data_IF_371721130526
#
_entry.id   IF_371721130526
#
_cell.length_a   1.000
_cell.length_b   1.000
_cell.length_c   1.000
_cell.angle_alpha   90.00
_cell.angle_beta   90.00
_cell.angle_gamma   90.00
#
_symmetry.space_group_name_H-M   'P 1'
#
loop_
_entity.id
_entity.type
_entity.pdbx_description
1 polymer ?
#
# COMPACT_ATOMS: atom_id res chain seq x y z
N UNK A 1 19.16 -33.76 -38.40
CA UNK A 1 18.46 -32.54 -38.20
C UNK A 1 19.39 -31.49 -37.75
N UNK A 2 20.20 -30.64 -38.54
CA UNK A 2 20.77 -30.35 -38.38
C UNK A 2 20.00 -28.65 -37.23
N UNK A 3 20.11 -28.38 -35.87
CA UNK A 3 19.47 -27.55 -35.48
C UNK A 3 20.31 -26.62 -34.63
N UNK A 4 20.91 -26.24 -35.70
CA UNK A 4 22.37 -24.73 -35.37
C UNK A 4 22.36 -23.94 -36.77
N UNK A 5 21.16 -23.37 -37.33
CA UNK A 5 20.94 -22.21 -38.48
C UNK A 5 21.41 -21.39 -37.65
N UNK A 6 22.62 -20.52 -37.95
CA UNK A 6 23.24 -19.34 -37.24
C UNK A 6 21.89 -18.30 -37.33
N UNK A 7 22.13 -17.31 -36.13
CA UNK A 7 20.74 -16.50 -36.11
C UNK A 7 21.71 -15.20 -36.60
N UNK A 8 20.62 -15.23 -37.80
CA UNK A 8 21.02 -14.05 -38.91
C UNK A 8 20.32 -12.85 -38.02
N UNK A 9 20.73 -12.03 -37.73
CA UNK A 9 21.05 -11.12 -37.41
C UNK A 9 20.19 -9.93 -38.50
N UNK A 10 18.72 -9.38 -38.69
CA UNK A 10 18.68 -8.63 -39.54
C UNK A 10 18.88 -6.86 -39.29
N UNK A 11 19.95 -6.35 -39.71
CA UNK A 11 19.75 -5.12 -39.55
C UNK A 11 18.98 -3.97 -39.78
N UNK A 12 18.37 -4.45 -40.94
CA UNK A 12 17.18 -3.70 -41.15
C UNK A 12 15.70 -3.18 -40.06
N UNK A 13 15.40 -4.27 -39.43
CA UNK A 13 15.05 -3.69 -38.18
C UNK A 13 14.78 -2.72 -37.17
N UNK A 14 16.46 -2.65 -36.98
CA UNK A 14 16.98 -1.66 -36.26
C UNK A 14 17.29 -0.78 -36.77
N UNK A 15 17.42 -0.55 -38.56
CA UNK A 15 17.42 0.78 -38.73
C UNK A 15 16.54 2.15 -38.63
N UNK A 16 15.49 1.75 -38.50
CA UNK A 16 14.39 2.69 -38.38
C UNK A 16 13.90 2.55 -36.62
N UNK A 17 14.51 1.68 -35.54
CA UNK A 17 14.38 2.02 -34.50
C UNK A 17 15.72 3.11 -34.23
N UNK A 18 17.00 3.19 -34.87
CA UNK A 18 17.83 3.94 -34.75
C UNK A 18 17.80 5.53 -35.49
N UNK A 19 16.68 5.37 -36.21
CA UNK A 19 16.25 6.72 -37.23
C UNK A 19 16.61 7.71 -36.21
N UNK A 20 15.88 8.43 -34.95
CA UNK A 20 15.93 9.28 -34.09
C UNK A 20 17.19 9.45 -33.68
N UNK A 21 18.00 8.40 -33.43
CA UNK A 21 19.03 8.49 -32.27
C UNK A 21 20.42 9.84 -32.58
N UNK A 22 20.17 9.76 -34.50
CA UNK A 22 21.17 10.60 -35.08
C UNK A 22 20.24 12.24 -35.23
N UNK A 23 19.44 12.60 -34.93
CA UNK A 23 18.73 13.60 -34.65
C UNK A 23 18.47 14.19 -32.92
N UNK A 24 18.26 13.17 -32.10
CA UNK A 24 18.09 13.11 -31.15
C UNK A 24 19.04 12.38 -30.02
N UNK A 25 20.13 13.02 -29.61
CA UNK A 25 20.78 11.82 -29.05
C UNK A 25 20.40 11.38 -27.33
N UNK A 26 18.95 12.39 -26.84
CA UNK A 26 18.14 11.97 -25.80
C UNK A 26 17.30 10.69 -26.17
N UNK A 27 16.66 10.57 -27.60
CA UNK A 27 15.68 9.75 -27.88
C UNK A 27 16.12 8.41 -27.69
N UNK A 28 17.80 7.68 -27.57
CA UNK A 28 17.41 6.53 -26.91
C UNK A 28 16.90 6.41 -25.45
N UNK A 29 17.65 7.27 -24.76
CA UNK A 29 17.43 7.22 -23.14
C UNK A 29 15.87 7.88 -23.15
N UNK A 30 14.77 7.90 -24.20
CA UNK A 30 13.58 8.31 -24.04
C UNK A 30 12.78 7.13 -23.71
N UNK A 31 13.17 6.43 -24.66
CA UNK A 31 12.48 5.10 -24.90
C UNK A 31 13.25 4.12 -24.22
N UNK A 32 13.65 4.36 -23.27
CA UNK A 32 14.23 3.04 -21.93
C UNK A 32 13.66 3.76 -20.07
N UNK A 33 13.67 5.10 -20.17
CA UNK A 33 13.00 5.94 -19.33
C UNK A 33 11.70 6.20 -19.63
N UNK A 34 10.69 5.05 -19.47
CA UNK A 34 9.60 5.45 -19.40
C UNK A 34 9.16 5.42 -17.81
N UNK A 35 8.29 6.95 -18.08
CA UNK A 35 7.62 6.68 -16.33
C UNK A 35 6.37 6.38 -17.02
N UNK A 36 5.62 5.15 -16.08
CA UNK A 36 4.30 4.82 -16.23
C UNK A 36 3.57 5.11 -14.76
N UNK A 37 2.28 5.06 -14.29
CA UNK A 37 1.78 5.17 -13.51
C UNK A 37 1.08 4.10 -12.98
N UNK A 38 0.74 3.58 -11.88
CA UNK A 38 -0.39 2.94 -11.42
C UNK A 38 -1.25 4.12 -10.50
N UNK A 39 -2.46 4.02 -10.98
CA UNK A 39 -3.70 4.99 -10.48
C UNK A 39 -4.73 3.85 -9.47
N UNK A 40 -4.43 4.43 -8.37
CA UNK A 40 -5.24 3.66 -6.81
C UNK A 40 -6.62 3.96 -7.32
N UNK A 41 -7.27 4.83 -8.04
CA UNK A 41 -8.53 4.82 -8.69
C UNK A 41 -8.77 4.17 -9.94
N UNK A 42 -7.86 3.08 -10.50
CA UNK A 42 -8.11 2.46 -11.71
C UNK A 42 -7.64 1.11 -12.13
N UNK A 43 -6.61 0.47 -10.44
CA UNK A 43 -6.43 -0.81 -10.99
C UNK A 43 -6.70 -1.77 -10.34
N UNK A 44 -7.26 -2.42 -10.94
CA UNK A 44 -7.81 -4.25 -10.38
C UNK A 44 -8.22 -4.01 -8.87
N UNK A 45 -8.38 -3.55 -7.84
CA UNK A 45 -8.77 -3.03 -6.89
C UNK A 45 -10.17 -2.81 -7.03
N UNK A 46 -10.93 -2.07 -7.97
CA UNK A 46 -12.09 -1.66 -8.56
C UNK A 46 -13.46 -2.72 -8.82
N UNK A 47 -13.06 -3.99 -8.21
CA UNK A 47 -14.22 -4.98 -7.73
C UNK A 47 -15.35 -4.47 -6.58
N UNK A 48 -14.71 -3.81 -5.85
CA UNK A 48 -16.12 -3.24 -4.50
C UNK A 48 -16.70 -2.90 -5.20
N UNK A 49 -17.63 -2.31 -5.50
CA UNK A 49 -18.66 -1.65 -5.88
C UNK A 49 -19.43 -0.89 -5.21
N UNK A 50 -18.68 -1.30 -3.28
CA UNK A 50 -19.18 -0.64 -1.87
C UNK A 50 -18.16 0.22 -1.47
N UNK A 51 -18.45 1.01 -1.15
CA UNK A 51 -17.71 2.18 -0.22
C UNK A 51 -17.32 1.43 0.87
N UNK A 52 -17.31 0.37 1.26
CA UNK A 52 -16.40 -0.60 2.31
C UNK A 52 -15.23 0.34 2.57
N UNK A 53 -14.77 0.96 3.51
CA UNK A 53 -13.51 0.76 4.16
C UNK A 53 -12.42 -0.46 4.52
N UNK A 54 -11.54 -0.03 3.47
CA UNK A 54 -10.73 -1.00 3.42
C UNK A 54 -9.76 -1.23 4.94
N UNK A 55 -10.08 -2.42 5.78
CA UNK A 55 -8.67 -2.36 6.82
C UNK A 55 -8.17 -3.41 6.93
N UNK A 56 -6.76 -2.90 7.29
CA UNK A 56 -5.90 -3.65 7.59
C UNK A 56 -5.85 -4.31 8.74
N UNK A 57 -5.35 -6.10 8.31
CA UNK A 57 -5.89 -6.99 9.42
C UNK A 57 -4.89 -6.97 10.38
N UNK A 58 -3.75 -6.17 10.77
CA UNK A 58 -2.87 -6.51 11.73
C UNK A 58 -3.16 -5.33 12.51
N UNK A 59 -3.36 -4.13 12.27
CA UNK A 59 -3.11 -2.91 12.57
C UNK A 59 -4.77 -2.68 12.43
N UNK A 60 -5.94 -3.02 11.99
CA UNK A 60 -7.07 -2.40 12.67
C UNK A 60 -7.44 -1.28 11.55
N UNK A 61 -6.33 -0.66 10.65
CA UNK A 61 -6.32 1.11 10.31
C UNK A 61 -7.27 0.88 8.76
N UNK A 62 -7.32 2.01 8.92
CA UNK A 62 -7.78 1.97 7.29
C UNK A 62 -6.90 2.19 6.44
N UNK A 63 -6.86 1.33 5.54
CA UNK A 63 -6.47 1.72 4.18
C UNK A 63 -6.85 2.67 3.25
N UNK A 64 -6.20 3.65 3.22
CA UNK A 64 -6.29 4.77 1.90
C UNK A 64 -5.39 4.16 0.76
N UNK A 65 -5.92 4.60 -0.58
CA UNK A 65 -5.20 4.08 -1.56
C UNK A 65 -4.11 5.76 -2.04
N UNK A 66 -3.30 5.21 -2.78
CA UNK A 66 -2.53 6.55 -3.23
C UNK A 66 -1.44 5.93 -4.71
N UNK A 67 -1.48 6.89 -5.11
CA UNK A 67 -0.59 6.30 -7.02
C UNK A 67 0.79 6.42 -6.66
N UNK A 68 0.88 5.38 -7.50
CA UNK A 68 2.32 5.07 -7.78
C UNK A 68 3.61 5.30 -9.20
N UNK A 69 4.41 5.52 -9.06
CA UNK A 69 5.18 5.64 -10.60
C UNK A 69 6.06 4.13 -10.70
N UNK A 70 6.07 4.08 -11.75
CA UNK A 70 7.12 2.89 -11.99
C UNK A 70 7.95 3.54 -13.11
N UNK A 71 9.05 4.00 -12.62
CA UNK A 71 9.99 4.03 -13.91
C UNK A 71 11.24 2.83 -14.74
N UNK A 72 10.56 2.73 -15.55
CA UNK A 72 11.86 1.92 -16.15
C UNK A 72 13.48 2.52 -16.34
N UNK A 73 14.31 1.75 -16.43
CA UNK A 73 15.66 2.31 -17.00
C UNK A 73 16.23 1.24 -18.06
N UNK A 74 17.37 1.87 -18.52
CA UNK A 74 17.79 1.31 -19.83
C UNK A 74 18.02 -0.43 -19.46
N UNK A 75 18.65 -0.72 -18.51
CA UNK A 75 19.12 -1.89 -17.98
C UNK A 75 17.83 -2.75 -18.07
N UNK A 76 16.42 -2.16 -18.24
CA UNK A 76 15.33 -2.98 -17.70
C UNK A 76 14.68 -3.09 -16.60
N UNK A 77 15.93 -2.70 -15.17
CA UNK A 77 15.22 -2.29 -14.15
C UNK A 77 13.82 -1.63 -13.82
N UNK A 78 12.88 -1.75 -12.66
CA UNK A 78 12.09 -0.97 -12.55
C UNK A 78 12.11 -0.43 -11.25
N UNK A 79 12.50 0.73 -11.02
CA UNK A 79 12.14 1.78 -9.80
C UNK A 79 10.48 1.94 -9.20
N UNK A 80 10.29 1.76 -8.39
CA UNK A 80 8.85 1.86 -7.96
C UNK A 80 9.36 3.06 -7.23
N UNK A 81 8.02 4.44 -6.96
CA UNK A 81 7.88 5.44 -5.96
C UNK A 81 6.77 5.86 -5.52
N UNK A 82 6.39 6.53 -5.00
CA UNK A 82 5.14 7.61 -4.83
C UNK A 82 5.41 8.56 -6.24
N UNK A 83 3.61 8.66 -6.64
CA UNK A 83 3.81 9.44 -7.59
C UNK A 83 3.09 10.87 -7.16
N UNK A 84 3.51 11.93 -8.01
CA UNK A 84 3.23 12.99 -7.72
C UNK A 84 2.00 13.74 -7.15
N UNK A 85 0.63 13.18 -7.44
CA UNK A 85 -0.69 13.18 -6.63
C UNK A 85 -1.17 11.96 -6.02
N UNK A 86 0.04 11.60 -5.18
CA UNK A 86 -0.09 10.62 -4.39
C UNK A 86 -0.62 11.53 -3.15
N UNK A 87 -1.61 11.00 -2.22
CA UNK A 87 -2.05 11.99 -1.14
C UNK A 87 -0.94 12.47 0.23
N UNK A 88 -0.41 11.37 0.36
CA UNK A 88 1.07 12.10 1.11
C UNK A 88 1.99 12.79 0.53
N UNK A 89 2.44 12.85 -0.84
CA UNK A 89 3.16 14.56 -1.64
C UNK A 89 2.07 15.27 -1.75
N UNK A 90 0.75 15.19 -2.57
CA UNK A 90 -0.05 16.65 -2.68
C UNK A 90 -1.18 16.80 -1.43
N UNK A 91 -0.91 16.09 -0.37
CA UNK A 91 -1.68 16.98 0.59
C UNK A 91 -0.96 17.04 2.03
N UNK A 92 0.30 17.57 2.24
CA UNK A 92 1.19 17.56 3.34
C UNK A 92 1.10 18.16 4.44
N UNK A 93 -0.37 19.22 4.40
CA UNK A 93 -0.59 19.66 5.66
C UNK A 93 -2.06 18.81 5.67
N UNK A 94 -2.30 17.45 5.21
CA UNK A 94 -3.39 16.66 5.57
C UNK A 94 -2.84 15.44 6.46
N UNK A 95 -2.21 14.62 5.88
CA UNK A 95 -1.09 13.72 6.28
C UNK A 95 0.15 13.91 6.74
N UNK A 96 0.58 13.67 8.11
CA UNK A 96 1.83 13.49 8.70
C UNK A 96 2.00 12.03 8.46
N UNK A 97 3.12 11.57 7.92
CA UNK A 97 3.59 10.24 8.14
C UNK A 97 4.74 10.26 9.11
N UNK A 98 3.96 8.80 9.67
CA UNK A 98 4.59 8.51 11.20
C UNK A 98 5.71 7.33 11.11
N UNK A 99 5.37 6.50 10.07
CA UNK A 99 6.26 5.34 9.96
C UNK A 99 6.05 4.60 8.97
N UNK A 100 7.68 3.99 8.31
CA UNK A 100 7.20 2.95 6.90
C UNK A 100 7.56 1.70 7.20
N UNK A 101 6.86 0.85 6.93
CA UNK A 101 7.02 -0.37 7.08
C UNK A 101 7.40 -1.45 5.83
N UNK A 102 8.36 -2.14 5.63
CA UNK A 102 8.53 -2.93 4.47
C UNK A 102 7.96 -4.41 4.99
N UNK A 103 7.64 -5.19 3.65
CA UNK A 103 6.73 -6.02 3.92
C UNK A 103 7.67 -7.26 4.64
N UNK A 104 7.77 -7.96 5.37
CA UNK A 104 8.95 -8.83 6.36
C UNK A 104 9.42 -10.67 4.99
N UNK A 105 8.55 -10.18 4.63
CA UNK A 105 8.62 -11.76 3.57
C UNK A 105 9.45 -11.17 2.03
N UNK A 106 9.18 -10.02 1.58
CA UNK A 106 10.70 -9.25 1.17
C UNK A 106 11.55 -9.17 1.40
N UNK A 107 11.68 -8.47 2.68
CA UNK A 107 12.82 -8.00 3.28
C UNK A 107 13.96 -9.18 3.95
N UNK A 108 13.14 -10.31 4.14
CA UNK A 108 13.84 -11.78 5.08
C UNK A 108 14.56 -12.45 3.78
N UNK A 109 14.06 -12.29 2.43
CA UNK A 109 14.43 -12.94 1.11
C UNK A 109 15.63 -12.12 0.19
N UNK A 110 15.98 -11.06 0.53
CA UNK A 110 16.56 -10.21 0.27
C UNK A 110 17.83 -10.81 0.94
N UNK A 111 19.19 -10.58 -0.36
CA UNK A 111 20.79 -10.99 0.43
C UNK A 111 21.11 -9.57 1.07
N UNK A 112 21.31 -9.86 2.09
CA UNK A 112 22.10 -9.38 3.17
C UNK A 112 23.37 -8.89 2.82
N UNK A 113 23.89 -7.43 2.97
CA UNK A 113 25.17 -7.27 2.83
C UNK A 113 26.39 -7.94 3.54
N UNK A 114 26.38 -8.66 4.29
CA UNK A 114 27.15 -9.31 5.01
C UNK A 114 27.67 -10.19 4.46
N UNK A 115 29.41 -10.03 4.73
CA UNK A 115 30.33 -10.68 3.89
C UNK A 115 30.02 -12.46 3.35
N UNK A 116 29.21 -12.73 2.46
CA UNK A 116 28.92 -13.77 1.94
C UNK A 116 30.37 -14.70 1.75
N UNK A 117 30.95 -16.02 2.28
CA UNK A 117 31.58 -17.15 2.21
C UNK A 117 31.50 -17.37 0.98
N UNK A 118 32.63 -17.41 -0.03
CA UNK A 118 32.67 -17.49 -1.39
C UNK A 118 31.94 -18.62 -2.22
N UNK A 119 31.42 -19.48 -1.09
CA UNK A 119 31.07 -20.81 -1.84
C UNK A 119 29.74 -20.98 -1.76
N UNK A 120 29.17 -20.01 -1.09
CA UNK A 120 27.05 -20.30 -1.06
C UNK A 120 26.70 -20.11 -1.99
N UNK A 121 25.33 -20.92 -1.95
CA UNK A 121 25.10 -20.41 -3.82
C UNK A 121 23.61 -19.22 -3.59
N UNK A 122 24.33 -18.53 -3.83
CA UNK A 122 23.22 -16.74 -3.78
C UNK A 122 21.93 -17.52 -4.03
N UNK A 123 20.87 -17.09 -3.06
CA UNK A 123 19.60 -17.15 -3.13
C UNK A 123 18.95 -16.28 -3.99
N UNK A 124 18.24 -16.72 -4.78
CA UNK A 124 17.55 -16.03 -6.05
C UNK A 124 16.51 -14.84 -4.75
N UNK A 125 16.46 -13.58 -6.15
CA UNK A 125 15.51 -12.47 -5.10
C UNK A 125 14.32 -13.07 -5.10
N UNK A 126 13.77 -12.06 -4.14
CA UNK A 126 12.10 -12.49 -4.24
C UNK A 126 11.30 -12.08 -5.15
N UNK A 127 10.77 -13.34 -5.44
CA UNK A 127 9.14 -12.75 -6.29
C UNK A 127 8.34 -12.60 -6.24
N UNK A 128 7.96 -11.38 -7.03
CA UNK A 128 6.80 -10.27 -6.78
C UNK A 128 5.62 -10.46 -7.80
N UNK A 129 4.38 -10.30 -7.10
CA UNK A 129 3.37 -10.39 -8.11
C UNK A 129 2.81 -8.84 -8.71
N UNK A 130 2.02 -8.19 -9.25
CA UNK A 130 1.63 -6.57 -9.73
C UNK A 130 1.08 -6.66 -8.00
N UNK A 131 0.23 -7.36 -7.50
CA UNK A 131 -0.48 -6.86 -6.32
C UNK A 131 0.53 -7.15 -4.64
N UNK A 132 1.63 -7.28 -5.31
CA UNK A 132 2.55 -7.65 -4.25
C UNK A 132 2.68 -6.57 -3.37
N UNK A 133 3.17 -6.20 -2.00
CA UNK A 133 2.48 -5.28 -1.11
C UNK A 133 4.61 -5.08 -1.01
N UNK A 134 4.93 -4.27 -1.12
CA UNK A 134 6.29 -3.92 -1.19
C UNK A 134 6.17 -3.03 0.37
N UNK A 135 6.03 -2.03 0.95
CA UNK A 135 5.73 -1.51 2.19
C UNK A 135 4.24 -0.84 2.05
N UNK A 136 3.99 -0.63 3.50
CA UNK A 136 3.22 0.38 4.13
C UNK A 136 3.60 1.09 4.77
N UNK A 137 2.77 2.67 4.58
CA UNK A 137 3.01 3.82 5.26
C UNK A 137 2.53 4.09 6.26
N UNK A 138 2.52 4.24 7.45
CA UNK A 138 1.30 4.85 8.65
C UNK A 138 1.60 6.41 8.48
N UNK A 139 0.64 6.78 8.48
CA UNK A 139 0.36 8.29 8.60
C UNK A 139 -0.35 8.54 9.46
N UNK A 140 -0.78 10.17 9.98
CA UNK A 140 -1.86 10.63 10.58
C UNK A 140 -2.91 11.93 9.64
N UNK A 141 -3.46 11.07 9.20
CA UNK A 141 -4.67 12.37 9.00
C UNK A 141 -5.20 13.49 10.30
N UNK A 142 -4.65 14.77 9.89
CA UNK A 142 -4.35 15.93 10.82
C UNK A 142 -6.57 16.89 10.15
N UNK A 143 -6.71 15.95 9.44
CA UNK A 143 -8.31 16.69 9.06
C UNK A 143 -9.41 15.80 9.56
N UNK A 144 -8.77 14.51 10.15
CA UNK A 144 -10.05 13.53 10.92
C UNK A 144 -10.13 14.31 12.59
N UNK A 145 -8.72 14.67 12.80
CA UNK A 145 -9.24 15.23 14.26
C UNK A 145 -10.59 16.37 14.20
N UNK A 146 -10.02 17.71 13.18
CA UNK A 146 -10.41 18.46 12.99
C UNK A 146 -12.14 18.99 13.59
N UNK A 147 -12.92 17.29 12.86
CA UNK A 147 -13.89 16.79 12.28
C UNK A 147 -14.79 16.43 13.67
N UNK A 148 -13.92 16.26 14.98
CA UNK A 148 -13.50 15.42 15.73
C UNK A 148 -13.70 16.68 16.72
N UNK A 149 -13.15 17.52 17.50
CA UNK A 149 -12.90 18.94 18.04
C UNK A 149 -14.36 19.74 17.46
N UNK A 150 -14.87 20.00 16.23
CA UNK A 150 -15.78 20.54 15.97
C UNK A 150 -17.33 20.17 16.42
N UNK A 151 -17.00 18.58 16.18
CA UNK A 151 -18.51 18.02 17.12
C UNK A 151 -18.94 18.18 18.17
N UNK A 152 -17.74 18.27 19.11
CA UNK A 152 -18.02 18.52 20.52
C UNK A 152 -18.08 19.93 21.27
N UNK A 153 -17.98 20.60 20.57
CA UNK A 153 -18.15 22.33 20.36
C UNK A 153 -19.09 22.37 20.20
N UNK A 154 -20.11 22.10 19.16
CA UNK A 154 -21.47 22.06 19.07
C UNK A 154 -22.25 21.09 19.84
N UNK A 155 -21.88 20.22 20.51
CA UNK A 155 -22.73 19.89 21.80
C UNK A 155 -22.74 20.37 23.15
N UNK A 156 -21.40 21.08 22.98
CA UNK A 156 -21.23 21.75 24.43
C UNK A 156 -22.70 23.28 24.32
N UNK A 157 -22.54 23.67 23.15
CA UNK A 157 -23.01 24.72 23.01
C UNK A 157 -24.94 24.45 22.85
N UNK A 158 -25.52 23.28 22.70
CA UNK A 158 -26.43 23.12 22.53
C UNK A 158 -27.24 22.54 23.99
N UNK A 159 -25.98 21.93 25.10
CA UNK A 159 -26.51 21.62 26.16
C UNK A 159 -26.83 22.87 27.30
N UNK A 160 -26.42 24.06 27.08
CA UNK A 160 -26.96 25.19 28.48
C UNK A 160 -27.92 25.57 27.55
N UNK A 161 -28.98 24.89 26.57
CA UNK A 161 -29.93 25.24 26.41
C UNK A 161 -31.95 24.50 26.62
N UNK A 162 -31.44 23.69 27.57
CA UNK A 162 -32.04 22.49 28.12
C UNK A 162 -32.88 22.23 29.33
N UNK A 163 -32.80 23.81 30.40
CA UNK A 163 -33.58 23.28 31.45
C UNK A 163 -35.20 23.60 31.07
N UNK A 164 -36.62 22.98 31.30
CA UNK A 164 -36.90 22.50 32.26
C UNK A 164 -38.34 21.41 32.25
N UNK A 165 -38.09 20.04 32.92
CA UNK A 165 -39.53 19.71 33.95
C UNK A 165 -39.49 18.04 34.51
N UNK A 166 -38.90 18.48 35.57
CA UNK A 166 -39.92 17.48 37.09
C UNK A 166 -40.48 16.13 36.39
N UNK A 167 -40.07 15.49 37.51
CA UNK A 167 -40.81 14.40 38.20
C UNK A 167 -41.50 13.27 37.56
N UNK A 168 -41.73 11.77 37.80
CA UNK A 168 -41.86 11.36 38.97
C UNK A 168 -41.58 9.82 39.42
N UNK A 169 -41.74 9.23 40.40
CA UNK A 169 -41.21 7.60 41.26
C UNK A 169 -42.44 6.87 40.31
N UNK A 170 -41.68 5.47 40.16
CA UNK A 170 -42.76 4.33 40.90
C UNK A 170 -41.88 2.78 40.84
N UNK A 171 -41.58 2.49 41.82
CA UNK A 171 -41.22 1.04 42.27
C UNK A 171 -42.78 0.14 41.30
N UNK A 172 -42.18 -1.07 40.79
CA UNK A 172 -43.07 -2.70 41.85
C UNK A 172 -42.77 -3.57 41.37
N UNK A 173 -42.10 -4.83 42.25
CA UNK A 173 -41.46 -6.41 42.19
C UNK A 173 -42.87 -6.71 41.34
N UNK A 174 -43.13 -8.16 40.79
CA UNK A 174 -43.56 -9.05 41.01
C UNK A 174 -43.14 -10.65 40.38
N UNK A 175 -43.31 -11.70 41.15
CA UNK A 175 -42.78 -12.87 41.13
C UNK A 175 -43.98 -13.82 40.48
N UNK A 176 -43.26 -15.15 39.49
CA UNK A 176 -44.27 -16.26 40.07
C UNK A 176 -44.02 -17.52 38.54
N UNK A 177 -43.09 -18.38 39.05
CA UNK A 177 -43.88 -19.65 38.61
C UNK A 177 -43.89 -20.43 37.83
N UNK A 178 -43.52 -21.76 37.49
CA UNK A 178 -43.93 -22.68 36.96
C UNK A 178 -43.75 -23.13 34.99
N UNK A 179 -43.21 -23.86 34.64
CA UNK A 179 -43.78 -25.50 34.90
C UNK A 179 -43.11 -26.28 33.91
N UNK A 180 -42.69 -27.79 34.75
CA UNK A 180 -41.73 -28.88 34.14
C UNK A 180 -42.61 -29.46 32.78
N UNK A 181 -41.42 -30.11 32.56
CA UNK A 181 -41.36 -31.00 31.35
C UNK A 181 -40.34 -31.86 30.97
N UNK A 182 -39.91 -33.24 31.40
CA UNK A 182 -38.77 -34.18 31.00
C UNK A 182 -39.49 -34.60 29.62
N UNK A 183 -38.35 -34.99 28.83
CA UNK A 183 -38.10 -36.13 28.51
C UNK A 183 -36.67 -36.76 27.58
N UNK A 184 -35.95 -37.43 28.03
CA UNK A 184 -34.61 -37.91 27.58
C UNK A 184 -34.80 -38.82 26.14
N UNK A 185 -33.58 -39.55 25.51
CA UNK A 185 -32.40 -39.01 25.58
C UNK A 185 -32.00 -39.38 23.67
N UNK A 186 -30.76 -38.94 22.91
CA UNK A 186 -29.67 -39.84 22.27
C UNK A 186 -28.73 -39.06 22.14
N UNK A 187 -27.56 -40.30 22.63
CA UNK A 187 -25.95 -39.93 22.45
C UNK A 187 -25.59 -39.53 21.33
N UNK A 188 -24.61 -39.64 20.80
CA UNK A 188 -23.00 -39.28 21.95
C UNK A 188 -21.64 -38.59 21.10
N UNK A 189 -20.98 -37.16 21.91
CA UNK A 189 -19.67 -36.91 20.91
C UNK A 189 -19.14 -36.34 21.94
N UNK A 190 -18.39 -36.70 22.99
CA UNK A 190 -16.87 -36.65 22.82
C UNK A 190 -16.08 -35.34 23.45
N UNK A 191 -15.46 -35.05 24.26
CA UNK A 191 -14.27 -34.64 24.33
C UNK A 191 -14.11 -32.89 24.74
N UNK A 192 -13.95 -32.35 26.10
CA UNK A 192 -13.55 -31.89 26.66
C UNK A 192 -11.81 -31.43 26.32
N UNK A 193 -11.48 -30.67 26.04
CA UNK A 193 -10.06 -30.22 26.41
C UNK A 193 -9.68 -28.14 26.29
N UNK A 194 -9.72 -27.96 27.77
CA UNK A 194 -8.87 -26.77 28.41
C UNK A 194 -9.18 -25.20 27.38
N UNK A 195 -9.57 -24.55 27.82
CA UNK A 195 -9.83 -22.92 27.52
C UNK A 195 -8.12 -23.07 28.25
N UNK A 196 -7.26 -22.07 27.22
CA UNK A 196 -6.02 -21.52 27.32
C UNK A 196 -6.39 -19.60 27.27
N UNK A 197 -6.76 -19.17 28.78
CA UNK A 197 -7.04 -17.97 28.82
C UNK A 197 -5.94 -17.20 28.74
N UNK A 198 -5.47 -16.66 27.70
CA UNK A 198 -4.61 -15.24 27.03
C UNK A 198 -5.21 -14.35 27.98
N UNK A 199 -4.28 -13.90 28.92
CA UNK A 199 -4.19 -12.53 29.52
C UNK A 199 -4.53 -11.11 28.77
N UNK A 200 -5.16 -11.01 29.22
CA UNK A 200 -5.62 -9.53 28.12
C UNK A 200 -4.62 -8.04 28.22
N UNK A 201 -4.20 -8.54 26.95
CA UNK A 201 -3.59 -7.20 26.94
C UNK A 201 -4.64 -5.97 26.72
N UNK A 202 -4.05 -5.09 27.35
CA UNK A 202 -4.77 -3.82 27.13
C UNK A 202 -5.64 -3.44 25.94
N UNK A 203 -6.32 -3.28 25.24
CA UNK A 203 -6.68 -2.76 23.96
C UNK A 203 -6.34 -1.47 23.63
N UNK A 204 -5.34 -1.46 23.18
CA UNK A 204 -4.68 -0.13 23.18
C UNK A 204 -6.36 0.61 21.97
N UNK A 205 -6.30 2.03 22.29
CA UNK A 205 -7.26 2.75 21.54
C UNK A 205 -6.80 3.10 20.33
N UNK A 206 -7.29 2.69 19.24
CA UNK A 206 -6.60 2.45 18.06
C UNK A 206 -7.28 4.11 17.71
N UNK A 207 -5.92 4.96 17.32
CA UNK A 207 -6.35 6.79 16.90
C UNK A 207 -7.15 6.82 15.41
N UNK A 208 -8.48 6.97 15.53
CA UNK A 208 -9.07 6.87 14.22
C UNK A 208 -8.96 8.00 13.08
N UNK A 209 -8.08 8.66 13.39
CA UNK A 209 -7.20 9.45 12.68
C UNK A 209 -6.03 8.43 11.97
N UNK A 210 -5.45 7.39 12.38
CA UNK A 210 -4.57 7.06 11.88
C UNK A 210 -4.76 5.80 10.38
N UNK A 211 -3.98 6.44 9.54
CA UNK A 211 -4.37 5.38 7.99
C UNK A 211 -2.90 4.84 7.24
N UNK A 212 -3.32 4.27 6.90
CA UNK A 212 -2.04 3.37 5.95
C UNK A 212 -2.14 3.40 4.65
N UNK A 213 -1.25 3.76 3.97
CA UNK A 213 -0.64 3.41 2.51
C UNK A 213 -0.36 2.73 2.29
N UNK A 214 -0.73 1.60 1.04
CA UNK A 214 -0.35 0.47 0.70
C UNK A 214 0.30 1.28 -0.87
N UNK A 215 2.09 0.64 -0.44
CA UNK A 215 2.55 0.43 -1.87
C UNK A 215 3.01 -0.76 -2.28
N UNK A 216 2.83 -0.92 -3.18
CA UNK A 216 2.75 -2.44 -4.39
C UNK A 216 3.96 -2.67 -5.12
N UNK A 217 4.11 -3.34 -6.05
CA UNK A 217 4.79 -4.00 -6.57
C UNK A 217 4.54 -2.86 -8.55
N UNK A 218 3.26 -3.21 -8.53
CA UNK A 218 2.77 -2.66 -9.82
C UNK A 218 3.03 -3.87 -10.85
N UNK A 219 4.19 -3.94 -10.86
CA UNK A 219 4.44 -5.05 -12.12
C UNK A 219 4.79 -6.33 -11.39
N UNK A 220 5.00 -7.14 -12.14
CA UNK A 220 5.44 -8.96 -11.83
C UNK A 220 7.28 -8.91 -12.35
N UNK A 221 7.39 -9.29 -11.39
CA UNK A 221 9.00 -9.48 -11.40
C UNK A 221 9.96 -10.20 -9.95
N UNK A 222 11.23 -9.84 -9.62
CA UNK A 222 11.85 -9.98 -8.41
C UNK A 222 12.14 -8.55 -8.13
N UNK A 223 11.86 -8.46 -7.05
CA UNK A 223 12.95 -7.77 -5.93
C UNK A 223 14.24 -7.52 -5.67
N UNK A 224 14.55 -6.97 -6.35
CA UNK A 224 16.31 -6.67 -6.13
C UNK A 224 16.82 -6.04 -5.22
N UNK A 225 15.84 -4.75 -5.18
CA UNK A 225 16.96 -3.57 -3.97
C UNK A 225 15.54 -3.35 -2.96
N UNK A 226 15.52 -2.63 -2.00
CA UNK A 226 14.94 -1.63 -1.34
C UNK A 226 15.99 -0.41 -0.96
N UNK A 227 15.11 0.63 -0.52
CA UNK A 227 15.93 1.59 -0.35
C UNK A 227 16.53 1.73 0.96
N UNK A 228 17.67 1.31 1.12
CA UNK A 228 18.44 1.56 2.25
C UNK A 228 18.42 2.47 3.01
N UNK A 229 17.78 3.70 2.46
CA UNK A 229 18.31 4.70 3.69
C UNK A 229 16.56 4.97 3.94
N UNK A 230 15.51 3.83 3.59
CA UNK A 230 14.26 3.25 4.11
C UNK A 230 14.84 2.39 4.67
N UNK A 231 16.11 1.84 5.01
CA UNK A 231 16.21 0.82 6.07
C UNK A 231 16.67 0.65 7.36
N UNK A 232 16.37 1.06 8.32
CA UNK A 232 16.74 0.86 9.75
C UNK A 232 17.65 -0.36 9.90
N UNK A 233 19.15 -0.85 10.09
CA UNK A 233 19.74 -1.77 10.24
C UNK A 233 18.75 -2.24 12.02
N UNK A 234 18.22 -1.62 12.92
CA UNK A 234 18.08 -1.67 13.83
C UNK A 234 16.97 -2.01 14.13
N UNK A 235 15.84 -1.38 13.69
CA UNK A 235 14.49 -1.41 13.23
C UNK A 235 13.82 -1.06 12.05
N UNK A 236 12.71 -2.46 11.82
CA UNK A 236 12.00 -2.81 10.60
C UNK A 236 11.06 -1.36 9.70
N UNK A 237 11.27 -0.54 11.37
CA UNK A 237 10.32 0.53 10.84
C UNK A 237 11.04 2.26 11.25
N UNK A 238 10.81 2.86 9.91
CA UNK A 238 11.46 3.77 10.17
C UNK A 238 10.55 4.97 10.58
N UNK A 239 11.22 5.62 11.56
CA UNK A 239 10.42 6.82 12.08
C UNK A 239 11.41 8.28 12.43
N UNK A 240 12.67 8.47 11.59
CA UNK A 240 13.23 9.04 11.30
C UNK A 240 12.50 10.62 9.88
N UNK A 241 12.01 11.68 10.25
CA UNK A 241 11.42 12.43 10.13
C UNK A 241 12.22 13.51 8.65
N UNK A 242 13.49 13.27 8.53
CA UNK A 242 14.72 13.69 7.53
C UNK A 242 14.40 12.57 6.48
N UNK A 243 14.53 11.58 7.40
CA UNK A 243 14.60 10.44 5.99
C UNK A 243 13.21 10.59 5.12
N UNK A 244 11.95 10.40 5.77
CA UNK A 244 10.72 10.65 5.93
C UNK A 244 10.76 11.80 4.46
N UNK A 245 11.00 12.89 5.21
CA UNK A 245 10.81 14.00 4.13
C UNK A 245 11.84 13.99 2.94
N UNK A 246 12.70 13.62 2.72
CA UNK A 246 14.02 12.73 1.73
C UNK A 246 13.00 11.80 0.76
N UNK A 247 12.48 10.93 1.48
CA UNK A 247 11.46 10.13 0.60
C UNK A 247 10.36 10.76 -0.27
N UNK A 248 9.68 12.39 0.65
CA UNK A 248 8.72 12.64 0.01
C UNK A 248 9.12 13.96 -1.17
N UNK A 249 10.32 14.35 -0.71
CA UNK A 249 11.02 15.38 -1.60
C UNK A 249 11.41 15.04 -2.70
N UNK A 250 12.27 13.44 -2.86
CA UNK A 250 12.82 13.38 -3.83
C UNK A 250 12.36 12.03 -4.08
N UNK A 251 10.90 11.97 -3.80
CA UNK A 251 10.35 10.55 -4.62
C UNK A 251 10.92 10.10 -5.70
N UNK A 252 10.98 10.43 -6.72
CA UNK A 252 11.66 10.46 -7.92
C UNK A 252 13.08 10.04 -7.91
N UNK A 253 13.99 10.12 -6.89
CA UNK A 253 15.24 10.15 -7.22
C UNK A 253 15.75 8.92 -6.19
N UNK A 254 16.07 9.77 -4.91
CA UNK A 254 16.81 9.21 -3.27
C UNK A 254 15.70 8.45 -2.60
N UNK A 255 14.31 8.90 -2.82
CA UNK A 255 13.54 8.77 -2.35
C UNK A 255 12.38 7.38 -2.85
N UNK A 256 13.41 6.64 -3.82
CA UNK A 256 12.62 5.57 -4.57
C UNK A 256 12.29 4.56 -3.25
N UNK A 257 11.13 3.78 -3.38
CA UNK A 257 11.09 2.86 -2.65
C UNK A 257 11.69 1.25 -2.56
N UNK A 258 11.56 0.88 -4.16
CA UNK A 258 12.33 -0.52 -4.55
C UNK A 258 12.72 -0.25 -5.67
N UNK A 259 13.68 -1.01 -6.36
CA UNK A 259 13.99 -1.67 -7.31
C UNK A 259 13.43 -3.11 -7.62
N UNK A 260 13.17 -3.40 -8.85
CA UNK A 260 11.81 -4.70 -9.42
C UNK A 260 12.91 -5.03 -11.12
N UNK A 261 13.23 -5.79 -10.70
CA UNK A 261 13.85 -6.82 -12.34
C UNK A 261 12.22 -7.12 -12.12
N UNK A 262 11.74 -7.00 -13.54
CA UNK A 262 10.48 -7.66 -14.49
C UNK A 262 10.90 -9.09 -15.06
N UNK A 263 9.80 -9.85 -14.78
CA UNK A 263 9.77 -10.84 -16.02
C UNK A 263 9.61 -10.66 -17.13
N UNK A 264 11.07 -10.71 -18.16
CA UNK A 264 11.48 -10.27 -19.43
C UNK A 264 10.36 -10.87 -20.37
N UNK A 265 9.69 -12.10 -20.23
CA UNK A 265 8.66 -12.80 -21.17
C UNK A 265 6.96 -12.28 -20.86
N UNK A 266 6.89 -11.51 -20.21
CA UNK A 266 5.97 -11.04 -19.73
C UNK A 266 5.42 -9.69 -19.72
N UNK A 267 6.79 -8.47 -20.39
CA UNK A 267 6.64 -7.35 -20.07
C UNK A 267 5.46 -6.45 -20.53
N UNK A 268 4.64 -6.73 -21.79
CA UNK A 268 3.32 -5.85 -22.71
C UNK A 268 2.84 -6.39 -20.94
N UNK A 269 2.27 -7.55 -20.56
CA UNK A 269 1.16 -7.79 -19.54
C UNK A 269 1.60 -7.18 -18.92
N UNK A 270 2.71 -7.59 -17.86
CA UNK A 270 3.29 -6.18 -16.35
C UNK A 270 2.67 -4.93 -17.08
N UNK A 271 2.92 -4.38 -18.01
CA UNK A 271 2.85 -3.03 -18.18
C UNK A 271 0.86 -2.72 -18.98
N UNK A 272 0.12 -3.48 -18.79
CA UNK A 272 -1.06 -3.66 -19.10
C UNK A 272 -2.05 -2.45 -18.35
N UNK A 273 -1.71 -2.98 -16.99
CA UNK A 273 -2.40 -2.12 -15.53
C UNK A 273 -1.48 -0.79 -15.61
N UNK A 274 -1.08 -0.11 -16.10
CA UNK A 274 -0.25 1.17 -15.79
C UNK A 274 -0.22 1.98 -16.95
N UNK A 275 -0.13 2.86 -17.03
CA UNK A 275 -0.90 4.17 -18.00
C UNK A 275 0.29 4.92 -18.00
N UNK A 276 0.09 5.95 -18.90
CA UNK A 276 1.59 6.50 -19.51
C UNK A 276 1.46 8.07 -18.78
N UNK A 277 2.57 8.91 -19.12
CA UNK A 277 2.24 9.90 -17.99
C UNK A 277 1.31 11.24 -18.84
N UNK A 278 0.95 11.26 -19.93
CA UNK A 278 0.19 11.77 -20.90
C UNK A 278 -1.32 11.38 -20.22
N UNK A 279 -1.61 10.08 -20.22
CA UNK A 279 -2.52 9.22 -19.65
C UNK A 279 -2.77 9.18 -18.17
N UNK A 280 -1.78 9.35 -17.28
CA UNK A 280 -2.24 9.63 -15.88
C UNK A 280 -2.54 11.28 -15.66
N UNK A 281 -1.73 12.31 -16.18
CA UNK A 281 -2.21 13.48 -15.90
C UNK A 281 -3.89 14.17 -16.45
N UNK A 282 -4.41 13.45 -17.69
CA UNK A 282 -5.50 13.37 -18.30
C UNK A 282 -6.80 12.43 -17.34
N UNK A 283 -6.53 11.64 -16.60
CA UNK A 283 -6.86 11.02 -15.57
C UNK A 283 -7.50 11.45 -14.18
N UNK A 284 -6.23 12.15 -14.18
CA UNK A 284 -5.94 13.16 -12.47
C UNK A 284 -7.06 14.17 -13.29
N UNK A 285 -6.58 15.29 -13.72
CA UNK A 285 -7.45 15.97 -14.68
C UNK A 285 -8.94 16.27 -14.24
N UNK A 286 -9.42 14.88 -14.83
CA UNK A 286 -10.69 14.45 -14.76
C UNK A 286 -11.25 14.58 -13.50
N UNK A 287 -10.85 13.81 -12.82
CA UNK A 287 -11.34 13.45 -11.57
C UNK A 287 -10.71 14.77 -10.25
N UNK A 288 -9.67 15.90 -10.84
CA UNK A 288 -9.98 17.27 -9.82
C UNK A 288 -11.45 17.91 -10.83
N UNK A 289 -11.65 18.03 -12.30
CA UNK A 289 -12.93 18.52 -12.23
C UNK A 289 -14.25 17.82 -11.86
N UNK A 290 -14.03 17.10 -11.90
CA UNK A 290 -15.47 15.89 -11.39
C UNK A 290 -15.50 16.00 -9.80
N UNK A 291 -14.60 16.81 -9.03
CA UNK A 291 -14.78 16.72 -7.19
C UNK A 291 -15.38 18.48 -7.32
N UNK A 292 -14.47 19.26 -8.03
CA UNK A 292 -15.55 20.72 -7.84
C UNK A 292 -16.73 21.16 -8.05
N UNK A 293 -17.36 19.94 -8.66
CA UNK A 293 -18.86 20.02 -9.50
C UNK A 293 -20.05 19.46 -8.22
#
# INVERSE_FOLDING_TARGET
MDEHAPIVYDLAQYKEETKDWNSDPSAYLLRYYTKYYFLATGGKDLKSSNDQKIIDQQTSLEILRGDQFIYQSPNKLCITGLAPTHPLLAQRDRYKVLSLRFDPKILSSLPQPTAIPANSKKQPPPSCHCDTVICKIEALDLWAKKDLEGNEEEKAVNAETGSTTTTTDETSETEAANTVTETDPKAPASTIKSNEQTEGKPKESIDPSRVIFVVRSAISGHVIELNERLLRRDTPEIIDPTVIETMLEKASTHGFIAVIRPKIDKTEIALKDLCTMDDYERMRYRHAVAMEQ
#
